data_IF_034343897917
#
_entry.id   IF_034343897917
#
_cell.length_a   1.000
_cell.length_b   1.000
_cell.length_c   1.000
_cell.angle_alpha   90.00
_cell.angle_beta   90.00
_cell.angle_gamma   90.00
#
_symmetry.space_group_name_H-M   'P 1'
#
loop_
_entity.id
_entity.type
_entity.pdbx_description
1 polymer ?
#
# COMPACT_ATOMS: atom_id res chain seq x y z
N UNK A 1 5.78 12.31 17.00
CA UNK A 1 5.11 11.85 16.05
C UNK A 1 3.90 11.25 16.36
N UNK A 2 3.42 10.01 16.22
CA UNK A 2 2.49 9.70 16.25
C UNK A 2 2.52 9.03 17.51
N UNK A 3 1.48 9.43 18.00
CA UNK A 3 1.41 8.62 19.09
C UNK A 3 1.21 7.24 19.47
N UNK A 4 0.64 6.09 18.78
CA UNK A 4 0.33 5.34 18.73
C UNK A 4 -0.21 4.84 17.47
N UNK A 5 0.91 5.14 16.28
CA UNK A 5 0.66 4.42 15.35
C UNK A 5 0.83 2.94 15.33
N UNK A 6 0.29 2.30 15.02
CA UNK A 6 0.62 0.96 14.89
C UNK A 6 1.22 0.12 13.80
N UNK A 7 2.88 0.21 13.95
CA UNK A 7 3.44 -0.11 12.63
C UNK A 7 3.90 -1.35 12.87
N UNK A 8 3.72 -2.23 11.86
CA UNK A 8 4.03 -3.57 11.82
C UNK A 8 5.01 -3.80 10.92
N UNK A 9 6.33 -4.64 11.11
CA UNK A 9 7.21 -5.00 10.33
C UNK A 9 7.28 -6.17 9.70
N UNK A 10 6.85 -6.27 8.55
CA UNK A 10 7.23 -7.49 8.13
C UNK A 10 7.69 -7.52 6.89
N UNK A 11 8.51 -9.19 6.75
CA UNK A 11 9.16 -9.42 5.41
C UNK A 11 7.41 -9.92 4.55
N UNK A 12 7.65 -10.41 3.62
CA UNK A 12 6.86 -10.76 2.57
C UNK A 12 6.02 -12.22 3.00
N UNK A 13 6.58 -13.15 3.79
CA UNK A 13 6.19 -14.18 3.89
C UNK A 13 5.21 -13.81 5.33
N UNK A 14 5.56 -12.58 6.30
CA UNK A 14 5.35 -12.45 7.78
C UNK A 14 3.90 -11.78 7.05
N UNK A 15 3.81 -11.44 6.53
CA UNK A 15 2.66 -9.78 5.46
C UNK A 15 1.38 -11.10 5.45
N UNK A 16 2.03 -12.29 4.57
CA UNK A 16 0.99 -12.88 3.76
C UNK A 16 0.12 -13.63 5.34
N UNK A 17 0.97 -14.20 6.21
CA UNK A 17 0.62 -14.27 7.36
C UNK A 17 -0.52 -13.70 8.24
N UNK A 18 -0.12 -12.54 8.23
CA UNK A 18 -1.17 -11.34 8.42
C UNK A 18 -2.58 -11.30 8.08
N UNK A 19 -2.39 -11.50 6.78
CA UNK A 19 -3.34 -11.61 5.77
C UNK A 19 -4.30 -13.14 5.93
N UNK A 20 -3.69 -14.08 6.38
CA UNK A 20 -4.56 -15.04 6.71
C UNK A 20 -4.11 -16.51 5.65
N UNK A 21 -2.90 -15.97 4.69
CA UNK A 21 -2.84 -16.12 3.69
C UNK A 21 -1.37 -16.65 3.77
N UNK A 22 -1.03 -18.32 3.87
CA UNK A 22 0.63 -18.43 3.73
C UNK A 22 1.02 -19.14 2.21
N UNK A 23 0.07 -19.58 1.58
CA UNK A 23 0.59 -19.92 -0.05
C UNK A 23 -0.45 -18.81 -0.91
N UNK A 24 0.63 -19.75 -2.36
CA UNK A 24 -0.63 -18.67 -3.36
C UNK A 24 -1.47 -19.29 -3.68
N UNK A 25 -2.62 -20.63 -3.45
CA UNK A 25 -3.32 -21.58 -3.89
C UNK A 25 -4.21 -20.77 -2.47
N UNK A 26 -4.18 -20.57 -1.30
CA UNK A 26 -4.51 -19.97 -0.41
C UNK A 26 -4.86 -18.49 -0.44
N UNK A 27 -4.14 -17.80 -1.23
CA UNK A 27 -4.20 -16.35 -1.23
C UNK A 27 -5.43 -16.19 -2.35
N UNK A 28 -4.98 -17.21 -3.54
CA UNK A 28 -6.45 -17.12 -4.72
C UNK A 28 -7.58 -17.33 -3.60
N UNK A 29 -7.68 -18.48 -3.05
CA UNK A 29 -9.13 -18.80 -2.40
C UNK A 29 -9.43 -18.04 -1.53
N UNK A 30 -8.72 -17.41 -1.05
CA UNK A 30 -9.16 -16.60 0.20
C UNK A 30 -10.00 -15.72 -0.29
N UNK A 31 -11.11 -15.36 1.27
CA UNK A 31 -12.21 -14.36 1.05
C UNK A 31 -11.78 -13.08 0.90
N UNK A 32 -10.27 -12.49 1.40
CA UNK A 32 -10.03 -11.58 1.44
C UNK A 32 -9.10 -11.06 -0.12
N UNK A 33 -8.48 -12.09 -0.29
CA UNK A 33 -7.61 -11.65 -1.45
C UNK A 33 -8.86 -12.62 -2.91
N UNK A 34 -8.80 -13.45 -2.45
CA UNK A 34 -9.32 -14.33 -4.02
C UNK A 34 -9.99 -13.43 -4.42
N UNK A 35 -11.76 -12.57 -4.54
CA UNK A 35 -11.67 -11.62 -5.17
C UNK A 35 -11.38 -10.70 -5.13
N UNK A 36 -10.04 -10.46 -4.34
CA UNK A 36 -9.88 -8.77 -3.55
C UNK A 36 -8.73 -8.36 -4.31
N UNK A 37 -9.11 -6.82 -5.24
CA UNK A 37 -7.78 -6.44 -5.59
C UNK A 37 -6.65 -6.02 -5.07
N UNK A 38 -7.22 -5.75 -3.19
CA UNK A 38 -5.56 -5.00 -3.13
C UNK A 38 -4.81 -5.94 -2.51
N UNK A 39 -5.39 -7.22 -2.24
CA UNK A 39 -4.53 -8.41 -2.25
C UNK A 39 -3.66 -8.82 -3.41
N UNK A 40 -3.96 -8.35 -4.49
CA UNK A 40 -3.61 -9.31 -5.73
C UNK A 40 -2.37 -7.74 -5.71
N UNK A 41 -2.88 -6.72 -5.75
CA UNK A 41 -1.66 -5.52 -5.69
C UNK A 41 -0.43 -5.86 -4.19
N UNK A 42 -0.77 -6.04 -3.33
CA UNK A 42 -0.04 -5.95 -2.19
C UNK A 42 0.96 -7.50 -2.86
N UNK A 43 0.14 -8.22 -3.28
CA UNK A 43 1.03 -9.74 -3.67
C UNK A 43 2.18 -9.13 -4.57
N UNK A 44 1.94 -8.15 -5.90
CA UNK A 44 2.46 -7.80 -7.00
C UNK A 44 3.80 -7.24 -6.70
N UNK A 45 3.31 -5.95 -5.79
CA UNK A 45 4.33 -5.73 -5.51
C UNK A 45 5.25 -5.53 -4.39
N UNK A 46 5.20 -6.49 -3.54
CA UNK A 46 6.29 -7.10 -2.94
C UNK A 46 7.15 -8.26 -3.91
N UNK A 47 6.40 -8.76 -4.60
CA UNK A 47 7.46 -9.68 -5.64
C UNK A 47 7.83 -9.60 -6.18
N UNK A 48 7.70 -7.59 -7.12
CA UNK A 48 8.28 -7.05 -7.98
C UNK A 48 9.41 -5.77 -7.17
N UNK A 49 9.44 -5.40 -5.87
CA UNK A 49 10.38 -5.15 -4.87
C UNK A 49 10.84 -5.64 -3.88
N UNK A 50 11.81 -6.86 -4.45
CA UNK A 50 12.91 -7.79 -3.51
C UNK A 50 13.11 -6.88 -2.30
N UNK A 51 13.61 -5.38 -2.96
CA UNK A 51 14.41 -4.37 -1.57
C UNK A 51 13.89 -3.97 -0.90
N UNK A 52 12.26 -3.80 -1.18
CA UNK A 52 11.32 -2.84 -0.29
C UNK A 52 11.29 -3.53 1.17
N UNK A 53 11.05 -2.80 2.10
CA UNK A 53 10.68 -3.52 3.69
C UNK A 53 9.08 -3.23 3.77
N UNK A 54 8.10 -4.05 3.96
CA UNK A 54 6.90 -3.80 3.96
C UNK A 54 6.30 -3.53 5.45
N UNK A 55 5.40 -2.59 5.89
CA UNK A 55 4.76 -2.06 7.45
C UNK A 55 3.58 -2.14 6.78
N UNK A 56 2.71 -2.64 7.98
CA UNK A 56 1.02 -1.99 8.33
C UNK A 56 1.54 -1.00 8.82
N UNK A 57 0.35 0.37 8.86
CA UNK A 57 0.16 1.68 9.64
C UNK A 57 -1.01 1.69 9.94
N UNK A 58 -1.43 1.97 11.11
CA UNK A 58 -2.78 2.21 11.42
C UNK A 58 -2.79 3.30 12.88
N UNK A 59 -3.80 3.95 13.07
CA UNK A 59 -3.60 4.97 14.13
C UNK A 59 -4.91 4.68 15.31
N UNK A 60 -4.65 4.72 16.30
CA UNK A 60 -6.20 4.79 16.94
C UNK A 60 -7.34 5.63 16.98
N UNK A 61 -7.18 6.31 15.84
CA UNK A 61 -8.27 7.20 15.58
C UNK A 61 -8.52 6.90 14.38
N UNK A 62 -8.27 5.48 13.83
CA UNK A 62 -8.87 5.00 12.31
C UNK A 62 -8.32 5.14 11.14
N UNK A 63 -6.96 6.45 11.15
CA UNK A 63 -6.38 6.61 9.91
C UNK A 63 -5.72 5.31 9.40
N UNK A 64 -5.41 4.49 8.33
CA UNK A 64 -4.44 3.52 8.18
C UNK A 64 -4.03 3.58 6.50
N UNK A 65 -3.15 3.06 6.47
CA UNK A 65 -2.64 2.90 5.00
C UNK A 65 -2.45 1.61 4.56
N UNK A 66 -2.29 1.20 3.37
CA UNK A 66 -3.02 -0.49 2.77
C UNK A 66 -1.40 -0.87 2.77
N UNK A 67 -0.28 -0.46 2.93
CA UNK A 67 0.74 -0.72 2.62
C UNK A 67 2.14 0.68 2.99
N UNK A 68 2.80 0.26 3.39
CA UNK A 68 3.98 1.19 3.81
C UNK A 68 5.33 0.60 3.19
N UNK A 69 6.07 1.39 2.54
CA UNK A 69 7.29 0.78 1.93
C UNK A 69 8.71 1.74 2.03
N UNK A 70 9.66 0.70 3.01
CA UNK A 70 10.77 1.49 3.26
C UNK A 70 11.48 0.89 1.72
N UNK A 71 11.75 1.97 0.51
CA UNK A 71 12.95 1.50 -0.19
C UNK A 71 13.44 2.49 -0.48
N UNK A 72 14.87 2.56 -0.93
CA UNK A 72 16.44 3.36 -1.21
C UNK A 72 16.09 4.49 -0.26
N UNK A 73 16.18 4.40 1.35
CA UNK A 73 15.70 5.32 2.55
C UNK A 73 14.87 6.16 2.31
N UNK A 74 13.63 5.93 1.27
CA UNK A 74 12.61 6.11 1.76
C UNK A 74 11.37 5.70 1.84
N UNK A 75 10.54 6.70 2.30
CA UNK A 75 9.07 6.04 2.81
C UNK A 75 8.20 6.36 1.77
N UNK A 76 7.58 5.03 1.03
CA UNK A 76 6.62 5.43 -0.08
C UNK A 76 5.41 4.67 0.79
N UNK A 77 4.23 5.33 0.61
CA UNK A 77 3.02 5.24 1.27
C UNK A 77 2.36 4.42 -0.04
N UNK A 78 1.41 3.13 0.15
CA UNK A 78 0.41 2.42 -1.08
C UNK A 78 -0.73 2.74 -0.76
N UNK A 79 -1.48 3.06 -0.94
CA UNK A 79 -3.32 3.28 -0.82
C UNK A 79 -3.66 2.26 -2.24
N UNK A 80 -4.53 1.52 -2.01
CA UNK A 80 -5.27 0.60 -2.77
C UNK A 80 -6.95 1.25 -2.66
N UNK A 81 -7.48 1.21 -4.15
CA UNK A 81 -8.69 1.88 -4.40
C UNK A 81 -9.07 0.94 -5.59
N UNK A 82 -10.42 0.35 -5.48
CA UNK A 82 -11.32 -0.28 -6.82
C UNK A 82 -12.00 1.26 -7.55
N UNK A 83 -11.91 2.40 -6.96
CA UNK A 83 -13.00 3.41 -7.64
C UNK A 83 -12.21 4.16 -9.02
N UNK A 84 -13.32 4.07 -10.06
CA UNK A 84 -12.70 4.62 -11.06
C UNK A 84 -12.17 5.97 -10.87
N UNK A 85 -11.65 6.46 -10.04
CA UNK A 85 -11.68 7.48 -9.94
C UNK A 85 -11.33 8.35 -8.73
N UNK A 86 -10.10 7.46 -8.10
CA UNK A 86 -10.27 7.95 -6.94
C UNK A 86 -10.11 9.04 -6.40
N UNK A 87 -10.26 9.81 -5.30
CA UNK A 87 -9.79 11.15 -4.23
C UNK A 87 -9.62 11.09 -3.42
N UNK A 88 -8.92 12.36 -3.02
CA UNK A 88 -8.28 12.02 -1.81
C UNK A 88 -9.07 11.96 -0.30
N UNK A 89 -8.47 11.48 0.57
CA UNK A 89 -8.89 11.31 1.57
C UNK A 89 -8.61 11.57 2.97
N UNK A 90 -9.13 10.91 3.93
CA UNK A 90 -8.41 11.89 5.34
C UNK A 90 -7.52 11.36 5.75
N UNK A 91 -7.54 9.98 5.68
CA UNK A 91 -6.45 9.36 6.34
C UNK A 91 -5.07 8.93 4.94
N UNK A 92 -5.40 9.03 3.54
CA UNK A 92 -4.13 9.84 3.18
C UNK A 92 -3.63 10.45 3.63
N UNK A 93 -4.43 11.89 3.99
CA UNK A 93 -3.74 13.38 4.47
C UNK A 93 -2.72 13.21 5.73
N UNK A 94 -3.48 11.78 6.53
CA UNK A 94 -3.07 11.94 7.65
C UNK A 94 -1.65 10.89 7.46
N UNK A 95 -1.71 10.12 6.54
CA UNK A 95 -0.49 9.01 6.38
C UNK A 95 0.83 10.00 5.76
N UNK A 96 0.42 10.93 4.70
CA UNK A 96 1.17 11.78 4.66
C UNK A 96 2.31 12.41 5.37
N UNK A 97 1.37 13.02 6.00
CA UNK A 97 1.79 14.16 7.46
C UNK A 97 2.31 13.32 8.10
N UNK A 98 2.07 12.54 9.18
CA UNK A 98 2.23 12.01 10.43
C UNK A 98 3.89 10.54 10.27
N UNK A 99 3.72 10.31 8.79
CA UNK A 99 4.55 9.20 8.49
C UNK A 99 5.38 10.35 7.98
N UNK A 100 5.27 10.70 7.40
CA UNK A 100 6.23 12.04 6.59
C UNK A 100 6.89 11.19 5.51
N UNK A 101 6.07 10.89 4.38
CA UNK A 101 6.06 9.63 3.28
C UNK A 101 6.75 10.57 2.79
N UNK A 102 7.59 10.37 1.92
CA UNK A 102 8.44 10.90 0.84
C UNK A 102 7.56 11.01 -0.90
N UNK A 103 6.37 10.22 -0.86
CA UNK A 103 5.13 9.87 -1.93
C UNK A 103 4.19 9.27 -1.21
N UNK A 104 2.84 9.18 -1.78
CA UNK A 104 1.84 8.11 -1.54
C UNK A 104 1.66 7.83 -3.42
N UNK A 105 1.11 6.59 -3.15
CA UNK A 105 1.17 6.53 -4.64
C UNK A 105 -0.69 5.32 -4.57
N UNK A 106 -1.54 5.99 -5.12
CA UNK A 106 -2.86 5.46 -5.17
C UNK A 106 -2.80 4.79 -6.19
N UNK A 107 -3.20 3.00 -5.98
CA UNK A 107 -3.09 2.05 -7.01
C UNK A 107 -4.98 1.93 -7.39
N UNK A 108 -4.93 2.00 -8.56
CA UNK A 108 -6.34 1.46 -9.19
C UNK A 108 -6.31 0.87 -10.24
N UNK A 109 -7.62 0.34 -10.58
CA UNK A 109 -7.31 -0.81 -11.83
C UNK A 109 -7.19 0.19 -13.01
N UNK A 110 -7.59 1.44 -12.86
CA UNK A 110 -7.47 2.00 -14.77
C UNK A 110 -6.16 2.56 -14.55
N UNK A 111 -6.07 3.45 -15.93
CA UNK A 111 -4.75 3.45 -16.32
C UNK A 111 -4.22 5.06 -16.30
N UNK A 112 -5.56 6.07 -16.13
CA UNK A 112 -4.97 7.28 -16.06
C UNK A 112 -4.31 7.90 -14.63
N UNK A 113 -3.13 8.55 -15.25
CA UNK A 113 -1.89 8.53 -14.06
C UNK A 113 -2.49 10.32 -13.96
N UNK A 114 -2.78 10.80 -12.36
CA UNK A 114 -3.16 12.09 -11.89
C UNK A 114 -2.54 12.14 -10.42
N UNK A 115 -2.36 13.59 -10.52
CA UNK A 115 -2.29 14.11 -8.77
C UNK A 115 -3.97 14.23 -8.32
N UNK A 116 -3.17 13.74 -7.00
CA UNK A 116 -4.67 13.93 -5.72
C UNK A 116 -4.26 15.16 -5.05
N UNK A 117 -2.80 15.82 -4.81
CA UNK A 117 -2.63 16.70 -4.15
C UNK A 117 -0.95 16.66 -3.45
N UNK A 118 -0.14 17.32 -2.92
CA UNK A 118 1.38 17.56 -2.84
C UNK A 118 1.28 16.12 -2.18
N UNK A 119 2.65 15.38 -2.83
CA UNK A 119 3.16 14.06 -2.73
C UNK A 119 2.19 12.48 -2.97
N UNK A 120 0.77 13.38 -3.64
CA UNK A 120 0.03 12.08 -3.77
C UNK A 120 -0.52 11.79 -5.13
N UNK A 121 -0.37 10.76 -5.90
CA UNK A 121 -0.52 10.80 -7.54
C UNK A 121 -1.36 9.34 -7.36
N UNK A 122 -2.46 9.19 -8.45
CA UNK A 122 -2.88 8.02 -8.92
C UNK A 122 -2.23 7.37 -9.80
N UNK A 123 -1.99 6.65 -9.93
CA UNK A 123 -1.71 5.73 -11.06
C UNK A 123 -1.80 3.69 -10.96
N UNK A 124 -1.75 3.30 -12.35
CA UNK A 124 -1.72 1.87 -12.49
C UNK A 124 -0.88 1.09 -11.61
N UNK A 125 -1.07 0.04 -11.49
CA UNK A 125 -0.11 -1.23 -10.81
C UNK A 125 1.45 -1.10 -11.25
N UNK A 126 1.38 -1.33 -12.70
CA UNK A 126 2.81 -1.48 -13.58
C UNK A 126 3.32 0.12 -13.45
N UNK A 127 2.36 1.13 -13.59
CA UNK A 127 3.16 2.19 -13.52
C UNK A 127 4.44 2.73 -12.27
N UNK A 128 3.39 1.90 -11.06
CA UNK A 128 3.67 2.61 -9.51
C UNK A 128 5.32 1.34 -9.84
N UNK A 129 5.45 -0.01 -10.17
CA UNK A 129 6.18 -1.09 -9.87
C UNK A 129 7.29 -0.01 -10.66
N UNK A 130 7.02 0.19 -12.04
CA UNK A 130 8.22 1.06 -13.11
C UNK A 130 9.01 2.09 -11.74
N UNK A 131 8.06 2.77 -11.67
CA UNK A 131 8.40 4.37 -10.99
C UNK A 131 9.59 3.78 -9.65
N UNK A 132 8.78 2.61 -9.25
CA UNK A 132 9.54 2.44 -7.61
C UNK A 132 11.00 1.47 -7.97
N UNK A 133 11.17 0.42 -9.10
CA UNK A 133 11.76 -0.43 -9.16
C UNK A 133 13.45 0.14 -9.75
#
# INVERSE_FOLDING_TARGET
>A
MVKSPKVYIRDSGLLHTLLGIGEREQLEGHPVVGGSWEGFVIEQMLASLPNASPFFWRTQAGAELDLLLFLKGRRIGIEIKRADAPTMTPSMVSAVNDLELHRLLVIYPGSTRYRLGHKVEVMSLPESIAELA
#
